data_IF_240997629872
#
_entry.id   IF_240997629872
#
_cell.length_a   1.000
_cell.length_b   1.000
_cell.length_c   1.000
_cell.angle_alpha   90.00
_cell.angle_beta   90.00
_cell.angle_gamma   90.00
#
_symmetry.space_group_name_H-M   'P 1'
#
loop_
_entity.id
_entity.type
_entity.pdbx_description
1 polymer ?
#
# COMPACT_ATOMS: atom_id res chain seq x y z
N UNK A 1 37.87 29.81 -45.52
CA UNK A 1 38.43 30.91 -45.69
C UNK A 1 38.60 30.93 -43.62
N UNK A 2 38.93 29.65 -43.04
CA UNK A 2 38.48 29.00 -41.68
C UNK A 2 40.09 29.16 -40.69
N UNK A 3 41.07 29.98 -41.11
CA UNK A 3 42.17 29.68 -40.09
C UNK A 3 42.97 30.76 -40.31
N UNK A 4 42.52 31.80 -39.29
CA UNK A 4 43.32 33.00 -39.56
C UNK A 4 42.45 33.91 -37.88
N UNK A 5 42.03 33.20 -37.23
CA UNK A 5 41.70 34.06 -35.74
C UNK A 5 41.87 33.09 -34.59
N UNK A 6 43.15 33.22 -34.66
CA UNK A 6 43.66 32.26 -33.13
C UNK A 6 45.00 33.44 -32.93
N UNK A 7 44.94 34.63 -32.60
CA UNK A 7 45.99 35.65 -32.13
C UNK A 7 45.10 36.16 -31.18
N UNK A 8 45.04 36.02 -29.91
CA UNK A 8 44.79 37.12 -28.68
C UNK A 8 44.36 36.91 -27.71
N UNK A 9 45.14 36.21 -26.67
CA UNK A 9 44.53 35.29 -25.46
C UNK A 9 44.04 36.54 -24.41
N UNK A 10 42.55 36.83 -24.63
CA UNK A 10 41.62 37.02 -23.61
C UNK A 10 40.74 36.20 -24.04
N UNK A 11 40.01 36.11 -23.63
CA UNK A 11 39.14 34.59 -23.97
C UNK A 11 37.22 35.50 -24.32
N UNK A 12 36.86 34.94 -25.57
CA UNK A 12 35.77 36.10 -26.28
C UNK A 12 34.82 35.43 -25.22
N UNK A 13 34.46 33.65 -24.60
CA UNK A 13 33.90 33.29 -24.10
C UNK A 13 33.65 33.97 -22.77
N UNK A 14 34.88 34.66 -21.87
CA UNK A 14 34.43 34.88 -20.60
C UNK A 14 34.21 36.21 -20.93
N UNK A 15 34.28 37.73 -22.34
CA UNK A 15 33.95 38.32 -22.09
C UNK A 15 32.10 38.27 -22.58
N UNK A 16 32.27 36.89 -23.04
CA UNK A 16 30.43 36.77 -23.05
C UNK A 16 29.81 36.48 -21.92
N UNK A 17 30.49 35.85 -21.44
CA UNK A 17 29.74 35.35 -19.75
C UNK A 17 29.42 36.93 -18.78
N UNK A 18 30.83 37.53 -18.85
CA UNK A 18 30.88 38.91 -17.97
C UNK A 18 29.41 39.84 -19.02
N UNK A 19 29.39 40.03 -20.26
CA UNK A 19 28.52 40.25 -20.52
C UNK A 19 26.57 40.12 -20.42
N UNK A 20 26.56 38.86 -20.46
CA UNK A 20 25.63 37.83 -20.16
C UNK A 20 25.16 38.06 -18.50
N UNK A 21 26.55 38.13 -17.88
CA UNK A 21 26.39 38.42 -16.12
C UNK A 21 26.17 39.69 -15.67
N UNK A 22 26.26 40.67 -16.41
CA UNK A 22 25.96 42.08 -16.56
C UNK A 22 24.23 42.26 -17.22
N UNK A 23 24.03 41.69 -18.20
CA UNK A 23 22.48 41.75 -18.82
C UNK A 23 21.46 41.21 -17.49
N UNK A 24 22.13 40.16 -16.72
CA UNK A 24 21.43 39.28 -16.06
C UNK A 24 21.00 40.26 -14.80
N UNK A 25 21.97 40.66 -13.72
CA UNK A 25 21.83 41.56 -13.45
C UNK A 25 21.09 42.94 -13.30
N UNK A 26 21.14 43.72 -14.59
CA UNK A 26 20.91 44.34 -14.94
C UNK A 26 19.04 44.39 -14.99
N UNK A 27 18.70 43.26 -15.46
CA UNK A 27 17.38 42.81 -15.31
C UNK A 27 16.87 42.31 -13.97
N UNK A 28 17.79 41.68 -13.05
CA UNK A 28 17.21 41.66 -11.29
C UNK A 28 16.74 43.14 -10.98
N UNK A 29 17.89 44.30 -11.23
CA UNK A 29 17.92 45.50 -10.90
C UNK A 29 16.74 46.42 -11.55
N UNK A 30 16.17 45.79 -12.66
CA UNK A 30 14.97 46.55 -13.51
C UNK A 30 14.08 45.50 -12.44
N UNK A 31 13.85 44.49 -12.16
CA UNK A 31 12.53 44.01 -11.66
C UNK A 31 12.42 44.39 -10.27
N UNK A 32 13.72 44.22 -9.71
CA UNK A 32 13.68 44.89 -7.97
C UNK A 32 12.91 46.27 -8.42
N UNK A 33 13.53 47.32 -9.15
CA UNK A 33 12.66 48.72 -9.59
C UNK A 33 11.08 48.94 -9.81
N UNK A 34 10.62 47.82 -10.59
CA UNK A 34 9.69 47.88 -10.99
C UNK A 34 8.84 46.98 -9.89
N UNK A 35 9.33 46.16 -8.76
CA UNK A 35 8.64 45.75 -7.62
C UNK A 35 8.26 46.83 -6.75
N UNK A 36 9.13 47.67 -6.26
CA UNK A 36 9.33 49.29 -5.30
C UNK A 36 8.38 49.80 -6.18
N UNK A 37 8.18 50.11 -7.12
CA UNK A 37 7.57 51.29 -7.85
C UNK A 37 5.98 50.91 -7.76
N UNK A 38 5.50 49.76 -7.94
CA UNK A 38 4.36 48.88 -7.64
C UNK A 38 3.98 49.50 -6.15
N UNK A 39 4.82 48.69 -5.26
CA UNK A 39 5.05 48.62 -4.03
C UNK A 39 4.69 50.32 -3.56
N UNK A 40 5.01 50.96 -3.70
CA UNK A 40 4.91 52.62 -4.17
C UNK A 40 3.52 53.18 -3.95
N UNK A 41 3.41 52.65 -5.62
CA UNK A 41 2.31 53.65 -5.94
C UNK A 41 1.29 52.58 -5.45
N UNK A 42 1.09 51.60 -4.76
CA UNK A 42 -0.01 50.79 -3.89
C UNK A 42 0.18 51.50 -2.43
N UNK A 43 1.34 52.33 -2.43
CA UNK A 43 1.28 52.64 -0.59
C UNK A 43 0.97 54.55 -1.09
N UNK A 44 0.61 54.86 -2.35
CA UNK A 44 0.54 55.93 -2.56
C UNK A 44 -1.38 56.15 -2.13
N UNK A 45 -1.51 55.01 -3.17
CA UNK A 45 -2.87 54.75 -3.48
C UNK A 45 -3.69 54.90 -1.86
N UNK A 46 -3.13 53.97 -1.04
CA UNK A 46 -4.15 53.52 0.68
C UNK A 46 -3.54 54.93 0.99
N UNK A 47 -2.82 55.87 1.54
CA UNK A 47 -2.62 56.91 1.28
C UNK A 47 -3.57 58.14 1.29
N UNK A 48 -3.66 58.04 -0.64
CA UNK A 48 -4.98 58.63 -0.84
C UNK A 48 -6.04 58.74 -0.57
N UNK A 49 -6.60 57.35 -0.16
CA UNK A 49 -7.80 56.85 0.44
C UNK A 49 -7.93 57.14 1.97
N UNK A 50 -6.58 57.27 2.78
CA UNK A 50 -6.72 57.72 3.87
C UNK A 50 -6.57 58.99 4.41
N UNK A 51 -5.96 60.04 3.61
CA UNK A 51 -6.30 61.37 3.18
C UNK A 51 -7.41 61.71 3.04
N UNK A 52 -7.85 61.32 1.68
CA UNK A 52 -9.45 61.89 2.05
C UNK A 52 -10.63 61.34 2.88
N UNK A 53 -10.25 60.63 3.70
CA UNK A 53 -11.08 60.20 4.85
C UNK A 53 -10.94 61.16 5.96
N UNK A 54 -9.80 61.67 6.23
CA UNK A 54 -9.32 62.44 6.94
C UNK A 54 -9.64 63.71 7.06
N UNK A 55 -9.93 64.10 5.74
CA UNK A 55 -10.00 66.26 5.14
C UNK A 55 -11.80 66.22 5.05
N UNK A 56 -13.01 65.30 5.37
CA UNK A 56 -14.00 65.43 5.98
C UNK A 56 -14.67 66.73 6.65
N UNK A 57 -13.99 68.19 6.16
CA UNK A 57 -14.74 69.07 6.35
C UNK A 57 -15.49 69.25 5.47
N UNK A 58 -17.19 68.79 4.80
CA UNK A 58 -18.08 68.99 4.34
C UNK A 58 -17.84 70.21 3.76
N UNK A 59 -17.94 70.70 2.47
CA UNK A 59 -17.93 72.30 1.71
C UNK A 59 -19.36 72.55 1.42
N UNK A 60 -20.35 71.54 1.45
CA UNK A 60 -21.72 71.70 1.20
C UNK A 60 -22.02 70.22 1.22
N UNK A 61 -23.44 69.89 1.76
CA UNK A 61 -24.59 69.28 2.16
C UNK A 61 -24.57 68.55 1.05
N UNK A 62 -24.49 68.82 -0.48
CA UNK A 62 -24.32 68.08 -1.54
C UNK A 62 -23.21 67.11 -1.52
N UNK A 63 -22.07 67.60 -1.51
CA UNK A 63 -20.82 67.15 -1.45
C UNK A 63 -20.50 66.39 -0.25
N UNK A 64 -21.42 66.14 0.40
CA UNK A 64 -21.63 65.31 1.83
C UNK A 64 -22.36 63.96 1.28
N UNK A 65 -23.35 64.26 0.41
CA UNK A 65 -24.61 63.22 0.22
C UNK A 65 -23.43 62.33 -0.88
N UNK A 66 -22.77 62.95 -2.22
CA UNK A 66 -21.64 62.82 -2.84
C UNK A 66 -20.97 61.49 -2.24
N UNK A 67 -19.87 61.87 -1.44
CA UNK A 67 -19.06 61.26 -0.44
C UNK A 67 -19.68 59.76 0.47
N UNK A 68 -20.87 59.97 1.03
CA UNK A 68 -21.46 59.41 1.87
C UNK A 68 -22.18 58.55 0.72
N UNK A 69 -22.53 58.61 -0.23
CA UNK A 69 -22.80 57.61 -1.13
C UNK A 69 -21.46 56.71 -1.99
N UNK A 70 -21.09 57.16 -2.43
CA UNK A 70 -19.35 56.27 -2.85
C UNK A 70 -18.85 55.52 -1.24
N UNK A 71 -18.72 55.94 -0.46
CA UNK A 71 -18.51 55.37 0.95
C UNK A 71 -19.36 53.91 0.80
N UNK A 72 -20.92 54.36 0.91
CA UNK A 72 -21.98 53.32 1.03
C UNK A 72 -21.67 52.14 -0.26
N UNK A 73 -21.40 52.59 -1.20
CA UNK A 73 -21.13 51.74 -2.75
C UNK A 73 -19.64 51.12 -2.62
N UNK A 74 -18.70 51.62 -1.82
CA UNK A 74 -17.62 51.30 -1.68
C UNK A 74 -17.63 49.82 -0.29
N UNK A 75 -18.83 50.34 0.74
CA UNK A 75 -18.67 49.29 1.78
C UNK A 75 -19.87 47.69 1.33
N UNK A 76 -20.49 48.68 0.20
CA UNK A 76 -21.40 47.53 -0.43
C UNK A 76 -20.89 46.60 -1.61
N UNK A 77 -19.55 47.09 -2.31
CA UNK A 77 -18.84 46.11 -2.98
C UNK A 77 -17.97 45.27 -1.84
N UNK A 78 -17.57 45.66 -0.91
CA UNK A 78 -16.91 44.80 0.13
C UNK A 78 -17.64 43.83 0.61
N UNK A 79 -18.70 44.25 1.04
CA UNK A 79 -20.04 43.24 1.75
C UNK A 79 -20.49 42.07 0.62
N UNK A 80 -20.46 42.28 -0.79
CA UNK A 80 -20.92 41.66 -1.74
C UNK A 80 -19.63 40.30 -2.10
N UNK A 81 -18.37 41.01 -1.87
CA UNK A 81 -16.81 40.04 -2.20
C UNK A 81 -16.89 39.24 -0.81
N UNK A 82 -17.19 39.68 0.43
CA UNK A 82 -17.09 38.38 1.69
C UNK A 82 -17.96 37.97 1.25
N UNK A 83 -19.42 38.35 1.15
CA UNK A 83 -20.42 37.00 0.73
C UNK A 83 -20.28 36.02 -0.30
N UNK A 84 -19.33 36.43 -1.49
CA UNK A 84 -18.87 35.66 -2.12
C UNK A 84 -18.17 34.62 -1.60
N UNK A 85 -16.74 35.11 -1.10
CA UNK A 85 -15.89 34.18 -0.33
C UNK A 85 -16.78 33.32 0.84
N UNK A 86 -17.27 34.05 1.28
CA UNK A 86 -18.11 32.69 2.49
C UNK A 86 -18.60 31.82 1.61
N UNK A 87 -19.38 31.71 0.56
CA UNK A 87 -19.64 31.08 -0.38
C UNK A 87 -18.69 29.80 -0.65
N UNK A 88 -18.02 30.75 -1.64
CA UNK A 88 -16.19 29.80 -2.21
C UNK A 88 -15.71 28.72 -1.05
N UNK A 89 -15.49 29.06 0.34
CA UNK A 89 -15.60 28.83 0.97
C UNK A 89 -16.26 27.19 1.43
N UNK A 90 -17.46 28.05 1.71
CA UNK A 90 -18.21 26.70 2.18
C UNK A 90 -18.82 25.52 1.16
N UNK A 91 -18.77 25.80 -0.46
CA UNK A 91 -18.73 24.89 -1.21
C UNK A 91 -16.92 23.81 -1.50
N UNK A 92 -15.73 24.88 -0.97
CA UNK A 92 -14.50 24.15 -0.47
C UNK A 92 -14.31 23.16 0.64
N UNK A 93 -15.38 23.68 1.66
CA UNK A 93 -15.05 23.19 3.00
C UNK A 93 -16.47 21.19 2.53
N UNK A 94 -17.26 21.65 1.84
CA UNK A 94 -18.35 20.27 1.18
C UNK A 94 -17.79 19.47 0.40
N UNK A 95 -16.62 20.26 -0.56
CA UNK A 95 -15.81 19.06 -0.96
C UNK A 95 -14.65 18.26 -0.38
N UNK A 96 -13.89 19.13 0.21
CA UNK A 96 -13.01 18.32 1.16
C UNK A 96 -13.85 17.50 2.14
N UNK A 97 -14.73 17.52 2.79
CA UNK A 97 -15.55 16.93 3.40
C UNK A 97 -16.07 15.38 2.88
N UNK A 98 -16.45 15.76 1.46
CA UNK A 98 -16.93 14.62 1.15
C UNK A 98 -15.13 13.78 0.68
N UNK A 99 -14.39 14.65 -0.17
CA UNK A 99 -13.36 13.22 -0.39
C UNK A 99 -12.64 12.75 0.83
N UNK A 100 -12.79 13.26 2.15
CA UNK A 100 -12.34 12.61 3.42
C UNK A 100 -12.97 11.77 3.60
N UNK A 101 -14.76 11.64 3.68
CA UNK A 101 -16.11 10.59 3.87
C UNK A 101 -14.96 9.65 2.83
N UNK A 102 -14.85 10.12 1.62
CA UNK A 102 -14.67 8.79 0.27
C UNK A 102 -13.04 7.75 0.79
N UNK A 103 -12.01 9.00 1.29
CA UNK A 103 -10.69 8.57 1.29
C UNK A 103 -10.93 6.93 2.91
N UNK A 104 -12.02 7.80 4.06
CA UNK A 104 -12.40 7.31 5.27
C UNK A 104 -13.02 5.62 4.37
N UNK A 105 -13.67 6.04 4.38
CA UNK A 105 -14.79 4.66 3.50
C UNK A 105 -13.51 3.30 2.26
N UNK A 106 -12.99 4.32 1.94
CA UNK A 106 -12.14 3.36 1.11
C UNK A 106 -11.18 2.39 1.98
N UNK A 107 -10.19 3.25 2.95
CA UNK A 107 -9.80 2.85 4.31
C UNK A 107 -10.13 1.94 4.84
N UNK A 108 -11.51 2.01 5.17
CA UNK A 108 -11.89 1.28 5.40
C UNK A 108 -12.62 -0.25 5.05
N UNK A 109 -12.95 -0.26 3.47
CA UNK A 109 -13.18 -1.05 2.77
C UNK A 109 -12.05 -1.96 2.62
N UNK A 110 -11.15 -1.32 2.16
CA UNK A 110 -9.23 -2.11 2.45
C UNK A 110 -9.09 -2.85 3.79
N UNK A 111 -9.14 -2.16 5.04
CA UNK A 111 -9.27 -2.70 5.90
C UNK A 111 -10.22 -3.76 6.25
N UNK A 112 -11.40 -4.27 6.12
CA UNK A 112 -12.61 -4.84 5.73
C UNK A 112 -11.88 -6.38 5.56
N UNK A 113 -11.51 -5.78 3.66
CA UNK A 113 -10.79 -7.05 3.06
C UNK A 113 -9.46 -7.33 3.69
N UNK A 114 -8.62 -6.64 4.19
CA UNK A 114 -7.52 -7.47 4.76
C UNK A 114 -7.53 -8.24 6.07
N UNK A 115 -8.28 -7.97 7.00
CA UNK A 115 -9.00 -8.66 8.00
C UNK A 115 -9.84 -10.11 7.68
N UNK A 116 -10.60 -9.83 6.64
CA UNK A 116 -11.36 -10.89 5.80
C UNK A 116 -10.53 -11.85 5.07
N UNK A 117 -9.38 -11.98 4.70
CA UNK A 117 -7.86 -12.49 4.15
C UNK A 117 -7.13 -12.85 5.52
N UNK A 118 -6.93 -12.07 6.42
CA UNK A 118 -6.29 -12.84 7.37
C UNK A 118 -7.01 -14.32 7.79
N UNK A 119 -8.63 -13.39 8.13
CA UNK A 119 -9.62 -14.61 8.76
C UNK A 119 -9.75 -16.11 8.20
N UNK A 120 -9.49 -16.22 7.03
CA UNK A 120 -10.04 -17.14 6.30
C UNK A 120 -8.73 -17.99 5.39
N UNK A 121 -7.70 -17.16 5.62
CA UNK A 121 -6.69 -17.76 5.00
C UNK A 121 -5.52 -17.98 5.54
N UNK A 122 -5.19 -17.31 6.86
CA UNK A 122 -4.22 -17.52 7.81
C UNK A 122 -4.85 -18.47 9.59
N UNK A 123 -4.07 -19.67 9.49
CA UNK A 123 -3.92 -20.04 11.04
C UNK A 123 -4.19 -19.28 12.19
N UNK A 124 -5.06 -19.30 12.81
CA UNK A 124 -5.41 -18.72 14.18
C UNK A 124 -3.51 -18.83 14.94
N UNK A 125 -3.03 -19.80 14.94
CA UNK A 125 -1.55 -19.87 15.71
C UNK A 125 -0.43 -19.05 14.84
N UNK A 126 -0.32 -19.10 13.87
CA UNK A 126 0.39 -18.19 13.06
C UNK A 126 -0.01 -16.75 12.93
N UNK A 127 -0.86 -16.54 13.52
CA UNK A 127 -1.78 -14.79 13.42
C UNK A 127 -1.23 -15.02 14.72
N UNK A 128 -1.39 -15.02 15.53
CA UNK A 128 -0.64 -15.07 16.94
C UNK A 128 0.64 -14.72 16.95
N UNK A 129 1.51 -15.79 16.64
CA UNK A 129 2.46 -15.27 16.69
C UNK A 129 3.40 -14.18 15.96
N UNK A 130 2.94 -13.75 14.76
CA UNK A 130 3.19 -12.28 14.09
C UNK A 130 2.91 -11.32 14.74
N UNK A 131 1.43 -11.08 15.83
CA UNK A 131 0.68 -10.40 16.23
C UNK A 131 1.87 -9.99 17.64
N UNK A 132 2.20 -10.94 18.35
CA UNK A 132 3.15 -10.95 19.50
C UNK A 132 4.27 -10.25 19.32
N UNK A 133 4.88 -10.22 18.38
CA UNK A 133 6.49 -10.30 17.32
C UNK A 133 6.43 -8.62 16.65
N UNK A 134 5.17 -7.99 16.32
CA UNK A 134 5.10 -7.08 15.57
C UNK A 134 4.82 -5.82 16.53
N UNK A 135 6.26 -5.05 16.24
CA UNK A 135 6.17 -3.53 16.82
C UNK A 135 6.63 -2.04 15.86
N UNK A 136 5.71 -1.08 16.14
CA UNK A 136 5.74 0.18 15.14
C UNK A 136 7.04 0.45 15.92
N UNK A 137 7.80 0.98 14.63
CA UNK A 137 8.57 1.81 15.05
C UNK A 137 8.71 3.19 14.32
N UNK A 138 8.79 4.42 15.09
CA UNK A 138 8.21 5.98 15.42
C UNK A 138 9.25 6.62 14.22
N UNK A 139 10.48 6.21 15.13
CA UNK A 139 11.89 6.85 14.41
C UNK A 139 11.77 6.33 12.95
N UNK A 140 11.99 5.03 12.50
CA UNK A 140 11.65 4.72 11.35
C UNK A 140 10.40 4.67 10.47
N UNK A 141 9.37 4.96 11.21
CA UNK A 141 8.16 4.96 10.36
C UNK A 141 7.70 3.15 9.67
N UNK A 142 8.25 2.66 10.20
CA UNK A 142 8.01 0.77 9.72
C UNK A 142 7.54 0.10 10.62
N UNK A 143 6.72 -0.90 10.26
CA UNK A 143 6.52 -1.89 11.15
C UNK A 143 7.86 -3.33 11.38
N UNK A 144 8.09 -3.48 12.26
CA UNK A 144 9.29 -4.53 12.59
C UNK A 144 9.04 -5.49 13.49
N UNK A 145 9.69 -6.41 12.85
CA UNK A 145 9.22 -7.91 13.80
C UNK A 145 10.57 -8.00 15.12
N UNK A 146 10.48 -8.22 16.30
CA UNK A 146 10.75 -8.74 17.32
C UNK A 146 11.66 -10.04 17.16
N UNK A 147 13.40 -9.76 16.97
CA UNK A 147 13.98 -11.44 16.80
C UNK A 147 13.83 -12.24 18.07
N UNK A 148 13.05 -13.63 17.06
CA UNK A 148 13.07 -14.62 18.20
C UNK A 148 14.31 -14.99 19.35
N UNK A 149 15.39 -14.39 18.48
CA UNK A 149 16.29 -15.04 19.76
C UNK A 149 17.20 -13.20 20.06
N UNK A 150 17.44 -12.82 21.02
CA UNK A 150 18.14 -11.69 21.61
C UNK A 150 19.24 -11.61 21.01
N UNK A 151 19.44 -10.15 19.78
CA UNK A 151 20.71 -10.41 19.59
C UNK A 151 21.98 -10.01 20.29
N UNK A 152 21.59 -10.37 21.84
CA UNK A 152 22.57 -10.43 22.21
C UNK A 152 23.23 -12.33 22.85
N UNK A 153 24.16 -12.39 22.14
CA UNK A 153 25.20 -13.50 22.03
C UNK A 153 25.08 -14.61 20.55
N UNK A 154 26.21 -14.44 20.41
CA UNK A 154 26.30 -14.59 18.79
C UNK A 154 25.90 -16.15 18.47
N UNK A 155 25.06 -16.90 18.37
CA UNK A 155 24.64 -17.89 18.32
C UNK A 155 24.15 -18.15 16.24
N UNK A 156 25.59 -17.17 15.65
CA UNK A 156 24.60 -17.99 14.27
C UNK A 156 24.35 -19.29 14.81
N UNK A 157 23.22 -19.79 13.81
CA UNK A 157 22.88 -21.22 14.16
C UNK A 157 23.98 -21.95 12.90
N UNK A 158 24.68 -23.04 13.97
CA UNK A 158 25.86 -23.73 13.76
C UNK A 158 25.08 -24.25 12.35
N UNK A 159 26.27 -24.13 11.60
CA UNK A 159 26.20 -24.89 9.72
C UNK A 159 26.48 -26.44 10.20
N UNK A 160 25.46 -27.21 9.51
CA UNK A 160 25.82 -28.66 9.84
C UNK A 160 27.46 -28.50 9.30
N UNK A 161 27.35 -30.08 9.87
CA UNK A 161 28.99 -29.78 8.92
C UNK A 161 28.63 -30.46 7.70
N UNK A 162 29.43 -30.18 6.76
CA UNK A 162 28.93 -30.66 5.11
C UNK A 162 30.53 -32.27 5.45
N UNK A 163 29.78 -33.01 4.44
CA UNK A 163 30.74 -34.16 4.40
C UNK A 163 32.12 -34.43 3.50
N UNK A 164 33.37 -34.82 3.68
CA UNK A 164 34.47 -34.78 2.96
C UNK A 164 34.47 -34.48 1.50
N UNK A 165 32.84 -35.64 0.84
CA UNK A 165 33.40 -35.40 -0.28
C UNK A 165 32.24 -33.91 -1.05
N UNK A 166 32.17 -33.28 -0.17
CA UNK A 166 31.33 -31.73 -0.79
C UNK A 166 30.04 -32.10 -0.73
N UNK A 167 28.82 -33.22 -0.30
CA UNK A 167 27.59 -33.57 -0.53
C UNK A 167 27.02 -32.70 1.57
N UNK A 168 25.66 -32.73 1.65
CA UNK A 168 25.35 -32.53 2.58
C UNK A 168 25.08 -33.50 3.94
N UNK A 169 25.19 -34.41 3.32
CA UNK A 169 25.42 -36.06 4.19
C UNK A 169 26.81 -36.57 3.42
N UNK A 170 27.19 -37.54 4.65
CA UNK A 170 28.60 -38.33 4.03
C UNK A 170 27.72 -39.63 3.41
N UNK A 171 28.17 -39.90 2.26
CA UNK A 171 27.75 -40.98 1.21
C UNK A 171 28.95 -42.32 1.37
N UNK A 172 28.37 -43.32 0.53
CA UNK A 172 29.66 -44.35 0.47
C UNK A 172 30.05 -44.09 -0.74
N UNK A 173 31.31 -44.97 -1.21
CA UNK A 173 31.81 -44.71 -2.64
C UNK A 173 31.21 -45.52 -3.40
N UNK A 174 30.36 -46.95 -2.98
CA UNK A 174 29.53 -47.29 -3.74
C UNK A 174 28.47 -46.45 -4.44
N UNK A 175 27.59 -45.82 -3.50
CA UNK A 175 26.94 -44.62 -3.77
C UNK A 175 27.44 -43.68 -4.68
N UNK A 176 28.83 -43.12 -4.71
CA UNK A 176 29.05 -42.53 -5.59
C UNK A 176 29.40 -42.35 -7.12
N UNK A 177 29.96 -43.92 -7.11
CA UNK A 177 29.86 -44.69 -8.43
C UNK A 177 28.67 -45.29 -8.98
N UNK A 178 27.60 -45.70 -7.97
CA UNK A 178 26.12 -45.70 -8.74
C UNK A 178 25.73 -44.41 -9.77
N UNK A 179 25.99 -43.06 -8.77
CA UNK A 179 25.41 -41.87 -9.17
C UNK A 179 26.09 -41.53 -10.22
N UNK A 180 27.71 -41.49 -10.63
CA UNK A 180 28.13 -41.44 -11.93
C UNK A 180 28.00 -42.24 -13.04
N UNK A 181 27.35 -43.73 -12.49
CA UNK A 181 27.23 -44.16 -14.20
C UNK A 181 25.28 -44.18 -14.07
N UNK A 182 24.74 -43.52 -13.34
CA UNK A 182 23.38 -42.81 -13.67
C UNK A 182 22.80 -42.53 -12.55
N UNK A 183 20.98 -41.94 -13.13
CA UNK A 183 20.39 -41.04 -12.15
C UNK A 183 19.52 -42.48 -11.33
N UNK A 184 20.21 -43.19 -10.45
CA UNK A 184 19.81 -44.17 -9.58
C UNK A 184 18.92 -43.17 -8.25
N UNK A 185 17.43 -43.10 -8.07
CA UNK A 185 17.09 -42.12 -6.61
C UNK A 185 17.89 -42.56 -5.36
N UNK A 186 17.78 -43.96 -5.48
CA UNK A 186 18.27 -44.60 -4.40
C UNK A 186 19.54 -44.08 -3.62
N UNK A 187 20.72 -43.62 -4.74
CA UNK A 187 21.81 -43.24 -4.21
C UNK A 187 22.46 -41.86 -4.30
N UNK A 188 21.32 -41.11 -4.23
CA UNK A 188 21.46 -39.86 -3.94
C UNK A 188 21.82 -38.81 -2.79
N UNK A 189 22.45 -37.95 -2.88
CA UNK A 189 23.00 -37.18 -1.68
C UNK A 189 21.90 -36.22 -1.30
N UNK A 190 20.72 -36.27 -1.89
CA UNK A 190 19.39 -35.12 -1.46
C UNK A 190 18.30 -35.81 -1.81
N UNK A 191 17.68 -35.03 -0.93
CA UNK A 191 15.70 -35.75 -1.00
C UNK A 191 15.52 -35.14 -1.70
N UNK A 192 15.78 -35.16 -3.10
CA UNK A 192 15.19 -34.36 -4.61
C UNK A 192 14.60 -35.37 -5.49
N UNK A 193 13.97 -35.43 -5.92
CA UNK A 193 13.41 -36.14 -7.02
C UNK A 193 13.55 -35.37 -8.20
N UNK A 194 15.29 -35.55 -9.54
CA UNK A 194 14.64 -34.95 -10.74
C UNK A 194 13.80 -35.87 -11.72
N UNK A 195 12.86 -35.45 -11.42
CA UNK A 195 11.91 -35.67 -12.50
C UNK A 195 12.09 -35.15 -13.75
N UNK A 196 11.79 -35.90 -15.31
CA UNK A 196 11.67 -34.95 -16.50
C UNK A 196 10.21 -34.32 -15.99
N UNK A 197 10.30 -33.07 -16.75
CA UNK A 197 9.48 -31.94 -16.72
C UNK A 197 8.35 -32.54 -18.30
N UNK A 198 7.40 -33.08 -17.92
CA UNK A 198 6.19 -33.51 -19.23
C UNK A 198 5.91 -31.93 -19.92
N UNK A 199 6.64 -31.73 -20.95
CA UNK A 199 6.13 -30.39 -21.44
C UNK A 199 4.85 -30.64 -22.02
N UNK A 200 3.40 -30.28 -21.57
CA UNK A 200 2.39 -30.56 -22.14
C UNK A 200 2.08 -28.92 -22.37
N UNK A 201 1.05 -28.85 -23.54
CA UNK A 201 1.41 -27.67 -23.84
C UNK A 201 0.17 -26.89 -22.60
N UNK A 202 0.27 -25.59 -22.36
CA UNK A 202 -0.36 -24.67 -21.62
C UNK A 202 -1.84 -24.76 -21.85
N UNK A 203 -2.53 -25.14 -20.92
CA UNK A 203 -4.23 -24.84 -21.14
C UNK A 203 -4.61 -23.37 -21.14
N UNK A 204 -4.06 -22.48 -21.90
CA UNK A 204 -4.39 -21.11 -22.02
C UNK A 204 -5.87 -20.78 -22.41
N UNK A 205 -6.21 -20.42 -21.55
CA UNK A 205 -7.91 -19.84 -21.53
C UNK A 205 -7.36 -18.33 -21.99
N UNK A 206 -7.91 -18.83 -23.01
CA UNK A 206 -8.21 -17.42 -23.97
C UNK A 206 -9.16 -16.31 -23.06
N UNK A 207 -8.93 -15.45 -22.05
CA UNK A 207 -9.95 -14.67 -21.50
C UNK A 207 -10.16 -13.10 -22.51
N UNK A 208 -11.17 -13.55 -23.38
CA UNK A 208 -11.93 -12.48 -24.51
C UNK A 208 -12.62 -11.48 -23.16
N UNK A 209 -11.71 -10.84 -22.43
CA UNK A 209 -12.89 -9.46 -22.24
C UNK A 209 -13.10 -8.80 -23.25
N UNK A 210 -14.44 -9.24 -23.65
CA UNK A 210 -15.28 -7.83 -24.47
C UNK A 210 -15.82 -7.14 -24.41
N UNK A 211 -14.92 -5.69 -25.07
CA UNK A 211 -14.83 -4.32 -24.19
C UNK A 211 -16.14 -3.79 -25.09
N UNK A 212 -17.26 -4.48 -25.07
CA UNK A 212 -18.33 -3.71 -25.04
C UNK A 212 -19.21 -3.42 -24.00
N UNK A 213 -19.02 -2.41 -22.72
CA UNK A 213 -20.07 -2.25 -22.00
C UNK A 213 -21.11 -1.00 -22.37
N UNK A 214 -21.93 -1.88 -23.17
CA UNK A 214 -23.46 -1.12 -23.30
C UNK A 214 -24.28 -1.70 -23.82
N UNK A 215 -25.12 -1.80 -23.19
CA UNK A 215 -26.76 -2.53 -22.58
C UNK A 215 -26.92 -3.78 -22.74
N UNK A 216 -26.03 -4.47 -21.68
CA UNK A 216 -26.61 -5.79 -21.36
C UNK A 216 -27.78 -6.01 -19.95
N UNK A 217 -28.53 -6.76 -19.89
CA UNK A 217 -29.11 -6.51 -18.77
C UNK A 217 -28.28 -7.41 -17.75
N UNK A 218 -28.18 -6.82 -16.75
CA UNK A 218 -26.91 -8.12 -15.50
C UNK A 218 -27.75 -9.08 -15.73
N UNK A 219 -28.87 -9.69 -15.48
CA UNK A 219 -29.90 -10.79 -15.55
C UNK A 219 -29.38 -12.24 -17.05
N UNK A 220 -29.07 -11.23 -18.00
CA UNK A 220 -28.75 -12.21 -19.22
C UNK A 220 -27.28 -12.68 -18.96
N UNK A 221 -26.31 -11.79 -18.57
CA UNK A 221 -24.92 -12.54 -18.33
C UNK A 221 -24.89 -13.61 -17.50
N UNK A 222 -25.90 -13.62 -15.98
CA UNK A 222 -25.80 -14.65 -15.66
C UNK A 222 -26.41 -15.63 -15.75
N UNK A 223 -27.45 -16.12 -16.78
CA UNK A 223 -28.07 -16.67 -17.40
C UNK A 223 -27.03 -17.82 -18.14
N UNK A 224 -26.23 -16.84 -19.44
CA UNK A 224 -25.13 -17.48 -20.35
C UNK A 224 -23.73 -17.58 -19.35
N UNK A 225 -23.67 -17.24 -18.71
CA UNK A 225 -22.63 -17.71 -17.54
C UNK A 225 -23.19 -19.27 -17.04
N UNK A 226 -24.43 -19.53 -16.57
CA UNK A 226 -24.98 -20.57 -16.14
C UNK A 226 -24.64 -21.65 -17.26
N UNK A 227 -25.06 -21.12 -18.44
CA UNK A 227 -25.16 -22.29 -19.85
C UNK A 227 -23.97 -22.77 -20.14
N UNK A 228 -23.15 -21.61 -19.73
CA UNK A 228 -21.51 -22.21 -20.12
C UNK A 228 -20.56 -22.93 -19.68
N UNK A 229 -21.04 -23.05 -18.41
CA UNK A 229 -20.95 -24.15 -17.27
C UNK A 229 -21.47 -25.70 -17.10
N UNK A 230 -22.65 -25.52 -17.72
CA UNK A 230 -23.38 -26.48 -17.99
C UNK A 230 -22.99 -27.62 -18.87
N UNK A 231 -22.21 -26.69 -20.34
CA UNK A 231 -21.78 -27.66 -21.57
C UNK A 231 -20.02 -28.15 -20.75
N UNK A 232 -20.21 -27.80 -20.18
CA UNK A 232 -18.51 -27.84 -19.92
C UNK A 232 -18.35 -29.27 -18.77
N UNK A 233 -19.42 -29.72 -17.98
CA UNK A 233 -20.39 -30.88 -17.52
C UNK A 233 -20.51 -31.81 -17.94
N UNK A 234 -20.29 -32.14 -19.21
CA UNK A 234 -21.03 -32.93 -19.77
C UNK A 234 -20.00 -33.22 -20.58
N UNK A 235 -18.62 -32.88 -20.88
CA UNK A 235 -18.00 -34.02 -21.75
C UNK A 235 -17.54 -35.13 -21.11
N UNK A 236 -17.56 -36.27 -21.64
CA UNK A 236 -17.93 -37.71 -21.33
C UNK A 236 -15.96 -38.08 -20.58
N UNK A 237 -16.10 -38.51 -19.56
CA UNK A 237 -14.28 -38.89 -18.83
C UNK A 237 -13.87 -39.88 -19.44
N UNK A 238 -13.03 -39.75 -20.45
CA UNK A 238 -12.46 -40.37 -21.40
C UNK A 238 -11.13 -40.91 -20.67
N UNK A 239 -11.05 -41.75 -19.65
CA UNK A 239 -10.14 -42.86 -19.85
C UNK A 239 -8.72 -42.29 -18.93
N UNK A 240 -8.34 -43.23 -17.83
CA UNK A 240 -7.36 -43.79 -17.28
C UNK A 240 -6.74 -42.66 -16.00
N UNK A 241 -7.52 -42.37 -14.67
CA UNK A 241 -6.62 -42.93 -13.45
C UNK A 241 -6.50 -44.32 -13.14
N UNK A 242 -5.02 -44.79 -12.97
CA UNK A 242 -4.43 -46.19 -12.62
C UNK A 242 -4.13 -45.98 -10.95
N UNK A 243 -5.81 -46.21 -10.54
CA UNK A 243 -5.35 -46.22 -8.82
C UNK A 243 -4.47 -46.75 -8.59
N UNK A 244 -3.43 -45.74 -7.76
CA UNK A 244 -1.94 -45.99 -7.06
C UNK A 244 -3.08 -46.61 -5.22
N UNK A 245 -2.38 -47.91 -5.42
CA UNK A 245 -3.12 -48.62 -4.40
C UNK A 245 -2.28 -47.96 -2.83
N UNK A 246 -2.76 -47.32 -1.74
CA UNK A 246 -2.29 -46.61 -0.80
C UNK A 246 -2.12 -47.99 0.03
N UNK A 247 -0.68 -48.26 0.52
CA UNK A 247 -0.69 -49.08 1.67
C UNK A 247 -1.37 -48.34 3.01
N UNK A 248 -2.15 -48.37 3.22
CA UNK A 248 -3.10 -48.34 4.60
C UNK A 248 -4.09 -49.21 5.17
N UNK A 249 -3.32 -50.11 6.05
CA UNK A 249 -4.17 -51.35 6.83
C UNK A 249 -5.34 -50.52 7.79
N UNK A 250 -6.65 -51.00 7.87
CA UNK A 250 -7.81 -50.28 8.08
C UNK A 250 -7.78 -51.31 9.71
N UNK A 251 -7.76 -50.28 10.51
CA UNK A 251 -7.92 -50.95 12.23
C UNK A 251 -9.35 -51.99 12.23
N UNK A 252 -8.78 -53.27 12.20
CA UNK A 252 -9.59 -54.17 12.61
C UNK A 252 -10.60 -53.61 13.97
N UNK A 253 -11.71 -53.80 13.80
CA UNK A 253 -12.76 -53.91 14.62
C UNK A 253 -13.01 -55.39 15.17
N UNK A 254 -12.75 -55.08 17.09
CA UNK A 254 -13.10 -56.12 17.09
C UNK A 254 -15.04 -56.61 18.18
N UNK A 255 -15.29 -57.17 18.20
CA UNK A 255 -16.76 -57.46 18.52
C UNK A 255 -16.96 -56.96 20.05
N UNK A 256 -18.22 -56.61 20.13
CA UNK A 256 -18.50 -56.35 21.79
C UNK A 256 -19.21 -57.58 22.34
N UNK A 257 -19.07 -57.29 23.69
CA UNK A 257 -20.25 -58.27 24.92
C UNK A 257 -20.82 -57.34 25.99
N UNK A 258 -21.56 -57.40 26.04
CA UNK A 258 -22.05 -56.39 27.42
C UNK A 258 -22.23 -57.72 28.14
N UNK A 259 -22.24 -56.90 29.46
CA UNK A 259 -23.24 -57.15 30.86
C UNK A 259 -22.97 -56.12 32.05
N UNK A 260 -23.92 -55.66 32.33
CA UNK A 260 -24.40 -54.67 33.37
C UNK A 260 -24.36 -55.52 34.54
N UNK A 261 -23.77 -54.95 35.41
CA UNK A 261 -24.19 -54.51 37.02
C UNK A 261 -23.79 -53.10 37.81
N UNK A 262 -25.35 -52.41 38.11
CA UNK A 262 -25.19 -50.92 38.59
C UNK A 262 -25.05 -51.15 40.54
N UNK A 263 -24.22 -50.41 41.07
CA UNK A 263 -25.06 -50.59 42.94
C UNK A 263 -24.42 -48.78 43.09
N UNK A 264 -25.50 -47.93 43.60
CA UNK A 264 -25.28 -46.77 44.04
C UNK A 264 -25.14 -46.82 45.61
N UNK A 265 -24.70 -45.83 46.61
CA UNK A 265 -24.78 -45.48 47.41
C UNK A 265 -23.68 -43.83 47.79
N UNK A 266 -25.00 -43.27 48.13
CA UNK A 266 -24.83 -41.68 48.39
C UNK A 266 -23.96 -41.66 49.88
N UNK A 267 -23.12 -40.68 50.55
CA UNK A 267 -23.53 -39.52 51.74
C UNK A 267 -22.68 -38.60 52.00
N UNK A 268 -22.64 -37.49 52.27
CA UNK A 268 -22.79 -36.13 52.25
C UNK A 268 -21.59 -35.21 53.13
N UNK A 269 -21.16 -34.04 53.13
CA UNK A 269 -20.97 -33.11 53.67
C UNK A 269 -19.59 -33.15 54.63
N UNK A 270 -18.62 -32.08 54.62
CA UNK A 270 -17.69 -31.68 55.04
C UNK A 270 -17.94 -31.09 56.87
N UNK A 271 -16.89 -31.37 57.75
CA UNK A 271 -16.25 -30.00 58.89
C UNK A 271 -15.30 -30.52 59.23
N UNK A 272 -15.21 -29.18 59.95
CA UNK A 272 -14.15 -29.14 60.98
C UNK A 272 -12.68 -28.32 60.42
N UNK A 273 -12.54 -26.96 61.18
CA UNK A 273 -11.41 -26.41 61.68
C UNK A 273 -10.56 -27.08 62.63
N UNK A 274 -9.32 -26.45 63.21
CA UNK A 274 -9.23 -25.04 64.05
C UNK A 274 -7.90 -24.91 63.58
N UNK A 275 -7.56 -23.51 63.31
CA UNK A 275 -7.41 -22.14 64.44
C UNK A 275 -5.90 -22.89 65.47
N UNK A 276 -4.82 -21.65 64.77
CA UNK A 276 -4.00 -20.89 65.89
C UNK A 276 -3.43 -20.08 65.25
N UNK A 277 -3.34 -18.90 65.74
CA UNK A 277 -3.22 -18.00 65.95
C UNK A 277 -2.50 -17.02 64.95
#
# INVERSE_FOLDING_TARGET
>A
MESKLLIGGRNIMDHTNEQQKMLELKRQEIAEQKRREREMQQAVLLRDEETMELRETFSSLQQEVEIKTKKLKKLYTKLQAVKAEIQDQHEEYIRVRQDLEEAQNEQTRELKLKYLIIENFIPPEEKNKIMNRLYFDCEEDQWKFQPLVAAATGTQMKKRPTSAVGYKRPISQHARLAMSMGSHPRYRAENILFLELDVSPPAVFEFESTRDQSEHDPRALHLERLMRLDSLLERPAASQVRKSRSWCQSPRALPASATHVSLASSSQNPCATPAHE
#
